data_IF_312127369932
#
_entry.id   IF_312127369932
#
_cell.length_a   1.000
_cell.length_b   1.000
_cell.length_c   1.000
_cell.angle_alpha   90.00
_cell.angle_beta   90.00
_cell.angle_gamma   90.00
#
_symmetry.space_group_name_H-M   'P 1'
#
loop_
_entity.id
_entity.type
_entity.pdbx_description
1 polymer ?
#
# COMPACT_ATOMS: atom_id res chain seq x y z
N UNK A 1 1.05 11.25 -13.75
CA UNK A 1 2.19 10.64 -12.51
C UNK A 1 2.40 12.14 -11.76
N UNK A 2 3.03 13.28 -12.25
CA UNK A 2 3.55 14.16 -11.36
C UNK A 2 2.20 14.26 -10.20
N UNK A 3 1.29 14.92 -10.69
CA UNK A 3 0.16 15.49 -9.56
C UNK A 3 -0.21 13.92 -8.56
N UNK A 4 -0.01 12.61 -8.82
CA UNK A 4 -0.29 11.86 -8.18
C UNK A 4 0.91 12.08 -7.12
N UNK A 5 2.09 11.82 -7.62
CA UNK A 5 3.72 12.15 -6.91
C UNK A 5 3.37 13.31 -6.11
N UNK A 6 2.87 14.29 -6.14
CA UNK A 6 3.07 15.87 -5.63
C UNK A 6 2.01 15.72 -4.23
N UNK A 7 0.66 14.83 -5.13
CA UNK A 7 -0.21 14.53 -3.44
C UNK A 7 0.29 13.72 -2.47
N UNK A 8 1.15 12.75 -3.08
CA UNK A 8 2.05 11.78 -2.12
C UNK A 8 2.43 12.47 -1.03
N UNK A 9 3.56 13.10 -1.68
CA UNK A 9 4.25 14.39 -1.01
C UNK A 9 3.46 14.82 -0.12
N UNK A 10 3.02 15.60 -0.60
CA UNK A 10 2.26 16.86 0.78
C UNK A 10 1.37 15.96 1.65
N UNK A 11 0.85 14.38 1.25
CA UNK A 11 0.25 13.64 2.26
C UNK A 11 1.66 13.51 3.51
N UNK A 12 2.78 13.17 3.07
CA UNK A 12 3.67 12.97 4.51
C UNK A 12 4.12 14.00 4.89
N UNK A 13 3.66 15.36 4.52
CA UNK A 13 4.20 16.65 5.46
C UNK A 13 2.68 16.80 6.07
N UNK A 14 1.74 16.47 5.75
CA UNK A 14 0.13 16.87 6.31
C UNK A 14 0.36 15.73 7.70
N UNK A 15 0.52 14.59 7.03
CA UNK A 15 0.51 13.33 8.38
C UNK A 15 1.82 13.52 9.46
N UNK A 16 2.84 13.26 9.21
CA UNK A 16 4.19 13.46 9.46
C UNK A 16 4.54 14.47 10.47
N UNK A 17 4.44 14.85 11.55
CA UNK A 17 5.12 16.40 11.78
C UNK A 17 6.62 16.36 12.52
N UNK A 18 7.16 15.41 12.08
CA UNK A 18 8.67 15.35 11.91
C UNK A 18 8.87 15.51 10.47
N UNK A 19 7.88 15.43 9.16
CA UNK A 19 8.37 16.23 7.95
C UNK A 19 9.12 17.58 7.50
N UNK A 20 9.58 17.85 7.47
CA UNK A 20 10.46 19.04 6.93
C UNK A 20 10.07 19.42 6.16
N UNK A 21 11.07 20.21 5.18
CA UNK A 21 10.78 20.59 3.63
C UNK A 21 10.33 19.44 2.78
N UNK A 22 10.17 19.78 1.51
CA UNK A 22 9.69 18.97 0.76
C UNK A 22 10.90 18.29 0.01
N UNK A 23 12.07 18.53 -0.31
CA UNK A 23 13.19 18.12 -0.24
C UNK A 23 13.48 17.17 0.60
N UNK A 24 13.43 17.32 1.59
CA UNK A 24 14.02 16.58 3.18
C UNK A 24 12.64 15.11 2.67
N UNK A 25 11.86 15.55 2.42
CA UNK A 25 10.57 14.52 2.25
C UNK A 25 10.71 13.29 0.98
N UNK A 26 11.17 14.00 -0.23
CA UNK A 26 11.82 13.34 -1.14
C UNK A 26 12.49 12.32 -1.28
N UNK A 27 13.99 12.80 -0.04
CA UNK A 27 15.33 11.99 0.11
C UNK A 27 15.15 11.17 1.50
N UNK A 28 14.43 11.53 2.22
CA UNK A 28 14.69 10.79 3.92
C UNK A 28 13.18 10.33 4.10
N UNK A 29 12.19 9.62 3.29
CA UNK A 29 10.87 9.13 3.60
C UNK A 29 11.47 7.83 2.45
N UNK A 30 11.34 6.63 2.93
CA UNK A 30 10.78 5.76 1.76
C UNK A 30 9.63 5.38 1.34
N UNK A 31 8.54 6.49 2.45
CA UNK A 31 7.15 6.09 1.58
C UNK A 31 7.33 6.78 0.25
N UNK A 32 7.91 7.90 0.10
CA UNK A 32 7.86 8.65 -1.50
C UNK A 32 8.67 7.95 -2.48
N UNK A 33 9.83 7.07 -2.02
CA UNK A 33 10.80 6.56 -2.74
C UNK A 33 10.12 4.93 -3.40
N UNK A 34 9.73 4.54 -2.48
CA UNK A 34 8.50 3.53 -2.80
C UNK A 34 7.45 3.74 -4.05
N UNK A 35 6.62 4.54 -3.52
CA UNK A 35 5.67 5.48 -4.18
C UNK A 35 6.16 6.01 -5.90
N UNK A 36 6.99 6.44 -5.60
CA UNK A 36 7.98 6.56 -6.99
C UNK A 36 7.91 5.62 -7.47
N UNK A 37 8.41 4.22 -7.49
CA UNK A 37 9.02 3.66 -7.71
C UNK A 37 8.10 2.82 -8.23
N UNK A 38 6.58 2.71 -7.97
CA UNK A 38 5.31 1.93 -7.47
C UNK A 38 4.68 2.49 -9.35
N UNK A 39 5.12 3.88 -9.02
CA UNK A 39 4.19 5.19 -10.07
C UNK A 39 5.18 4.54 -11.46
N UNK A 40 5.92 4.44 -11.47
CA UNK A 40 6.52 3.79 -12.60
C UNK A 40 6.59 2.67 -13.01
N UNK A 41 6.18 1.74 -12.34
CA UNK A 41 6.64 0.09 -12.61
C UNK A 41 4.79 -0.39 -13.02
N UNK A 42 4.28 0.29 -12.02
CA UNK A 42 2.37 0.20 -12.25
C UNK A 42 1.57 0.36 -13.64
N UNK A 43 2.36 1.66 -14.73
CA UNK A 43 2.01 1.13 -15.91
C UNK A 43 2.84 0.15 -16.77
N UNK A 44 4.25 -0.02 -16.72
CA UNK A 44 5.00 -1.24 -17.49
C UNK A 44 4.23 -2.57 -17.18
N UNK A 45 3.27 -2.90 -15.67
CA UNK A 45 3.08 -3.78 -15.29
C UNK A 45 1.35 -3.82 -16.64
N UNK A 46 0.61 -3.14 -16.25
CA UNK A 46 -0.76 -3.03 -17.18
C UNK A 46 0.04 -3.04 -18.78
N UNK A 47 0.97 -2.75 -19.25
CA UNK A 47 1.58 -2.78 -20.67
C UNK A 47 1.98 -4.40 -20.85
N UNK A 48 2.17 -5.13 -19.92
CA UNK A 48 2.68 -6.68 -19.81
C UNK A 48 3.93 -6.67 -19.78
N UNK A 49 4.79 -5.66 -19.35
CA UNK A 49 6.15 -5.43 -19.11
C UNK A 49 6.20 -5.99 -17.45
N UNK A 50 6.08 -7.00 -17.31
CA UNK A 50 5.77 -7.52 -15.62
C UNK A 50 7.06 -8.12 -14.93
N UNK A 51 7.87 -8.60 -15.76
CA UNK A 51 9.47 -8.44 -15.27
C UNK A 51 10.14 -7.67 -14.89
N UNK A 52 9.81 -6.33 -16.03
CA UNK A 52 10.37 -5.20 -15.69
C UNK A 52 10.16 -4.43 -14.71
N UNK A 53 8.65 -4.06 -14.55
CA UNK A 53 7.85 -3.89 -13.31
C UNK A 53 8.40 -4.39 -12.32
N UNK A 54 8.56 -5.81 -11.84
CA UNK A 54 8.70 -6.68 -10.67
C UNK A 54 9.81 -6.22 -10.12
N UNK A 55 10.56 -6.27 -11.01
CA UNK A 55 12.54 -5.99 -10.96
C UNK A 55 12.44 -4.63 -10.52
N UNK A 56 11.94 -3.27 -10.59
CA UNK A 56 12.07 -2.35 -9.89
C UNK A 56 11.18 -2.07 -8.83
N UNK A 57 10.14 -2.45 -8.69
CA UNK A 57 9.72 -3.07 -7.51
C UNK A 57 10.50 -3.50 -6.37
N UNK A 58 11.52 -4.86 -6.74
CA UNK A 58 12.46 -5.92 -6.38
C UNK A 58 13.57 -4.68 -5.49
N UNK A 59 14.14 -3.80 -6.54
CA UNK A 59 15.18 -2.74 -5.86
C UNK A 59 14.52 -2.05 -5.13
N UNK A 60 12.95 -1.12 -5.49
CA UNK A 60 12.51 -0.53 -4.55
C UNK A 60 12.28 -0.86 -2.62
N UNK A 61 12.01 -2.14 -2.63
CA UNK A 61 11.83 -3.25 -1.76
C UNK A 61 13.03 -2.91 -0.91
N UNK A 62 14.66 -3.12 -1.76
CA UNK A 62 15.88 -3.47 -0.72
C UNK A 62 15.80 -2.46 -0.47
N UNK A 63 15.86 -0.77 -1.22
CA UNK A 63 16.38 0.19 -0.44
C UNK A 63 15.15 0.74 0.81
N UNK A 64 13.87 0.14 0.76
CA UNK A 64 12.83 0.89 1.60
C UNK A 64 12.28 0.20 2.52
N UNK A 65 12.77 -1.55 2.66
CA UNK A 65 11.69 -2.21 3.50
C UNK A 65 10.58 -2.42 2.85
N UNK A 66 10.09 -1.48 1.62
CA UNK A 66 8.30 -1.54 1.69
C UNK A 66 8.23 -2.45 0.44
N UNK A 67 7.24 -3.40 0.28
CA UNK A 67 7.38 -4.45 -0.36
C UNK A 67 5.46 -4.34 -1.45
N UNK A 68 5.60 -3.97 -2.40
CA UNK A 68 4.47 -3.34 -3.09
C UNK A 68 4.30 -4.08 -4.24
N UNK A 69 3.38 -5.35 -4.57
CA UNK A 69 3.60 -5.66 -5.74
C UNK A 69 3.00 -4.84 -7.05
N UNK A 70 3.69 -4.47 -8.56
CA UNK A 70 3.00 -3.63 -9.25
C UNK A 70 1.99 -4.28 -9.91
N UNK A 71 1.16 -4.85 -9.62
CA UNK A 71 -0.44 -4.90 -10.21
C UNK A 71 -1.06 -4.24 -9.06
N UNK A 72 -0.84 -3.96 -7.81
CA UNK A 72 -2.02 -3.56 -7.04
C UNK A 72 -2.25 -2.10 -7.54
N UNK A 73 -3.58 -1.64 -7.30
CA UNK A 73 -4.18 -0.48 -7.73
C UNK A 73 -4.14 0.57 -6.33
N UNK A 74 -3.65 1.72 -6.45
CA UNK A 74 -3.01 2.24 -5.17
C UNK A 74 -3.44 4.20 -5.72
N UNK A 75 -4.52 5.01 -4.94
CA UNK A 75 -5.08 6.38 -5.13
C UNK A 75 -4.01 7.22 -5.42
N UNK A 76 -3.95 8.42 -4.91
CA UNK A 76 -3.23 9.89 -4.44
C UNK A 76 -3.44 9.77 -3.02
N UNK A 77 -2.30 10.61 -2.61
CA UNK A 77 -2.07 10.80 -1.08
C UNK A 77 -1.94 9.60 -0.45
N UNK A 78 -1.61 8.94 -1.11
CA UNK A 78 -1.15 7.44 -0.29
C UNK A 78 0.34 7.90 0.37
N UNK A 79 0.34 7.24 1.78
CA UNK A 79 0.98 7.28 2.68
C UNK A 79 1.44 6.33 3.67
N UNK A 80 2.41 5.88 3.84
CA UNK A 80 3.50 4.35 4.15
C UNK A 80 4.55 5.46 5.37
N UNK A 81 3.80 5.61 6.76
CA UNK A 81 4.81 5.98 7.78
C UNK A 81 5.73 4.48 8.27
N UNK A 82 7.47 5.54 8.71
CA UNK A 82 7.89 4.41 8.72
C UNK A 82 8.36 2.97 7.61
N UNK A 83 7.50 2.49 7.11
CA UNK A 83 6.84 1.21 6.28
C UNK A 83 7.73 -0.06 6.62
N UNK A 84 9.05 0.09 7.05
CA UNK A 84 9.53 -1.22 7.52
C UNK A 84 8.81 -2.42 7.81
N UNK A 85 8.74 -3.21 6.84
CA UNK A 85 7.77 -4.70 6.90
C UNK A 85 6.61 -4.61 6.36
N UNK A 86 6.15 -3.63 5.95
CA UNK A 86 4.44 -3.26 4.87
C UNK A 86 4.94 -4.13 3.34
N UNK A 87 3.75 -4.99 3.35
CA UNK A 87 4.01 -6.01 2.30
C UNK A 87 2.08 -5.38 1.65
N UNK A 88 2.04 -5.14 0.44
CA UNK A 88 0.64 -4.99 -0.42
C UNK A 88 0.76 -6.11 -1.83
N UNK A 89 -0.23 -6.78 -1.60
CA UNK A 89 -0.17 -7.43 -2.58
C UNK A 89 -0.63 -7.40 -3.74
N UNK A 90 -1.26 -8.54 -4.86
CA UNK A 90 -1.04 -8.02 -6.32
C UNK A 90 -2.45 -7.21 -6.44
N UNK A 91 -3.31 -7.80 -6.11
CA UNK A 91 -5.04 -7.41 -6.14
C UNK A 91 -5.55 -6.70 -5.44
N UNK A 92 -4.66 -6.05 -4.58
CA UNK A 92 -5.21 -5.20 -3.65
C UNK A 92 -5.45 -3.99 -3.88
N UNK A 93 -6.47 -3.47 -3.58
CA UNK A 93 -7.30 -1.91 -3.78
C UNK A 93 -7.13 -0.58 -3.06
N UNK A 94 -6.43 0.46 -3.18
CA UNK A 94 -5.98 1.22 -1.92
C UNK A 94 -6.82 2.87 -2.69
N UNK A 95 -7.77 3.49 -1.88
CA UNK A 95 -8.45 4.57 -2.47
C UNK A 95 -7.28 5.62 -2.50
N UNK A 96 -8.17 6.79 -1.91
CA UNK A 96 -7.27 7.87 -1.62
C UNK A 96 -6.70 8.67 -0.58
N UNK A 97 -5.60 9.61 0.25
CA UNK A 97 -5.27 9.49 1.40
C UNK A 97 -5.23 8.60 2.38
N UNK A 98 -5.17 7.22 1.99
CA UNK A 98 -5.02 5.84 3.06
C UNK A 98 -3.99 6.01 3.71
N UNK A 99 -3.57 5.76 4.92
CA UNK A 99 -2.05 5.79 5.81
C UNK A 99 -1.97 4.62 5.85
N UNK A 100 -0.97 3.79 5.90
CA UNK A 100 -0.42 2.79 6.60
C UNK A 100 0.39 3.17 7.30
N UNK A 101 0.76 2.37 8.35
CA UNK A 101 2.04 1.89 9.70
C UNK A 101 3.29 0.69 8.82
N UNK A 102 3.85 0.77 9.99
CA UNK A 102 5.06 -0.30 9.43
C UNK A 102 4.64 -1.63 9.87
N UNK A 103 4.99 -2.28 9.35
CA UNK A 103 4.33 -4.30 9.65
C UNK A 103 3.29 -4.25 9.19
N UNK A 104 2.77 -3.77 8.48
CA UNK A 104 1.15 -4.05 8.25
C UNK A 104 1.14 -4.68 6.88
N UNK A 105 0.24 -5.81 6.78
CA UNK A 105 0.36 -6.61 5.71
C UNK A 105 -1.35 -6.66 4.93
N UNK A 106 -1.28 -6.29 3.42
CA UNK A 106 -2.09 -6.61 2.70
C UNK A 106 -2.55 -7.82 2.06
N UNK A 107 -2.79 -8.97 2.46
CA UNK A 107 -2.39 -10.11 1.60
C UNK A 107 -3.95 -11.04 1.47
N UNK A 108 -3.47 -11.80 0.92
CA UNK A 108 -4.41 -13.02 0.80
C UNK A 108 -4.75 -13.99 2.10
N UNK A 109 -5.73 -14.79 2.43
CA UNK A 109 -6.14 -16.33 3.23
C UNK A 109 -6.12 -17.39 2.80
N UNK A 110 -5.99 -17.55 1.39
CA UNK A 110 -6.21 -18.53 1.07
C UNK A 110 -4.04 -19.71 1.14
N UNK A 111 -4.62 -20.76 1.46
CA UNK A 111 -3.11 -21.19 1.40
C UNK A 111 -2.70 -21.52 0.03
N UNK A 112 -1.32 -21.42 -0.29
CA UNK A 112 -1.01 -21.61 -1.20
C UNK A 112 -0.75 -22.93 -1.40
N UNK A 113 -2.29 -23.68 -2.00
CA UNK A 113 -2.25 -24.66 -2.50
C UNK A 113 -3.43 -24.08 -3.75
N UNK A 114 -2.70 -25.02 -4.95
CA UNK A 114 -3.22 -24.61 -6.09
C UNK A 114 -3.24 -23.31 -7.26
N UNK A 115 -1.83 -23.07 -7.23
CA UNK A 115 -1.46 -21.28 -7.13
C UNK A 115 -2.22 -20.69 -8.42
N UNK A 116 -2.53 -21.92 -9.68
CA UNK A 116 -2.59 -22.09 -10.65
C UNK A 116 -3.98 -21.31 -10.49
N UNK A 117 -4.84 -21.93 -9.95
CA UNK A 117 -6.94 -21.37 -9.64
C UNK A 117 -6.84 -19.70 -9.10
N UNK A 118 -5.19 -19.73 -8.26
CA UNK A 118 -5.66 -18.37 -7.28
C UNK A 118 -5.09 -16.83 -8.14
N UNK A 119 -4.89 -17.42 -9.78
CA UNK A 119 -4.29 -16.37 -10.29
C UNK A 119 -5.07 -15.10 -10.46
N UNK A 120 -6.57 -15.77 -11.61
CA UNK A 120 -7.30 -14.65 -11.53
C UNK A 120 -8.38 -14.27 -10.54
N UNK A 121 -7.98 -15.00 -9.33
CA UNK A 121 -9.11 -14.32 -8.34
C UNK A 121 -8.68 -12.82 -7.39
N UNK A 122 -9.71 -11.99 -7.44
CA UNK A 122 -8.85 -11.00 -6.43
C UNK A 122 -9.43 -11.77 -5.00
N UNK A 123 -8.27 -11.59 -4.35
CA UNK A 123 -7.48 -12.22 -3.21
C UNK A 123 -6.72 -11.32 -1.81
N UNK A 124 -6.98 -10.10 -2.12
CA UNK A 124 -6.41 -8.86 -0.99
C UNK A 124 -7.41 -7.75 -1.03
N UNK A 125 -7.04 -7.51 0.00
CA UNK A 125 -8.24 -6.57 0.76
C UNK A 125 -8.84 -5.25 -0.42
N UNK A 126 -9.75 -4.55 -0.11
CA UNK A 126 -9.99 -2.96 -0.82
C UNK A 126 -9.78 -2.35 0.50
N UNK A 127 -8.98 -1.38 0.81
CA UNK A 127 -9.14 -0.04 1.23
C UNK A 127 -9.78 1.33 0.49
N UNK A 128 -10.58 1.79 1.43
CA UNK A 128 -11.72 2.59 0.63
C UNK A 128 -10.88 4.17 1.13
N UNK A 129 -11.01 5.27 0.69
CA UNK A 129 -10.77 6.58 1.34
C UNK A 129 -10.19 6.96 2.43
N UNK A 130 -9.72 7.16 2.81
CA UNK A 130 -8.89 8.24 3.88
C UNK A 130 -8.92 6.83 5.17
N UNK A 131 -8.59 6.08 4.75
CA UNK A 131 -7.98 4.53 5.89
C UNK A 131 -7.27 4.47 6.62
N UNK A 132 -6.99 4.23 7.73
CA UNK A 132 -5.78 4.50 8.80
C UNK A 132 -5.47 2.79 9.22
N UNK A 133 -4.24 2.50 9.01
CA UNK A 133 -4.43 1.01 9.31
C UNK A 133 -3.41 1.07 10.17
N UNK A 134 -3.68 0.77 11.33
CA UNK A 134 -2.20 0.93 12.87
C UNK A 134 -0.87 -0.11 12.39
N UNK A 135 0.29 -0.58 13.21
CA UNK A 135 1.30 -0.50 13.12
C UNK A 135 1.17 -2.55 13.30
N UNK A 136 1.55 -3.39 12.42
CA UNK A 136 1.42 -4.76 12.16
C UNK A 136 0.38 -5.22 12.05
N UNK A 137 -0.77 -4.66 11.52
CA UNK A 137 -1.97 -5.39 11.36
C UNK A 137 -1.82 -5.69 9.88
N UNK A 138 -2.52 -7.25 10.35
CA UNK A 138 -3.14 -8.04 9.03
C UNK A 138 -4.48 -7.90 8.07
N UNK A 139 -4.70 -7.60 7.25
CA UNK A 139 -5.98 -7.21 6.70
C UNK A 139 -5.65 -8.33 5.40
N UNK A 140 -6.65 -9.47 5.79
CA UNK A 140 -6.17 -11.00 4.81
C UNK A 140 -7.94 -11.16 4.01
N UNK A 141 -7.77 -11.42 2.67
CA UNK A 141 -8.74 -11.85 1.78
C UNK A 141 -9.26 -10.35 1.19
N UNK A 142 -10.09 -11.07 0.49
CA UNK A 142 -10.82 -9.95 -0.36
C UNK A 142 -12.31 -9.69 0.06
N UNK A 143 -11.49 -8.77 0.92
CA UNK A 143 -12.67 -7.99 2.39
C UNK A 143 -12.69 -6.48 1.69
N UNK A 144 -13.46 -5.51 2.24
CA UNK A 144 -13.20 -4.16 2.13
C UNK A 144 -13.09 -3.74 3.35
N UNK A 145 -12.35 -3.05 3.65
CA UNK A 145 -12.05 -1.79 4.91
C UNK A 145 -12.69 -0.41 3.96
N UNK A 146 -13.78 0.15 4.76
CA UNK A 146 -15.02 1.40 4.59
C UNK A 146 -14.43 2.27 4.81
N UNK A 147 -14.67 3.42 3.77
CA UNK A 147 -14.06 5.03 3.45
C UNK A 147 -14.28 5.37 5.51
N UNK A 148 -12.83 5.75 5.49
CA UNK A 148 -12.44 6.25 6.96
C UNK A 148 -12.49 5.77 8.25
N UNK A 149 -12.37 4.46 7.46
CA UNK A 149 -12.09 3.26 9.03
C UNK A 149 -10.80 3.52 9.73
N UNK A 150 -10.63 2.92 11.02
CA UNK A 150 -9.36 3.68 11.74
C UNK A 150 -9.26 1.57 12.11
N UNK A 151 -8.06 0.84 11.74
CA UNK A 151 -8.11 -0.37 12.25
C UNK A 151 -6.42 -0.15 13.26
N UNK A 152 -6.78 -1.13 14.62
CA UNK A 152 -6.31 -0.45 15.30
C UNK A 152 -4.38 -1.18 15.03
N UNK A 153 -3.48 -1.20 15.78
CA UNK A 153 -2.30 -2.05 15.28
C UNK A 153 -2.50 -3.59 15.87
N UNK A 154 -2.12 -4.24 15.35
CA UNK A 154 -1.54 -5.64 15.67
C UNK A 154 -3.01 -6.52 14.94
N UNK A 155 -3.97 -5.61 14.76
CA UNK A 155 -5.18 -6.48 14.76
C UNK A 155 -5.08 -7.23 13.32
N UNK A 156 -6.05 -8.66 13.04
CA UNK A 156 -6.15 -9.60 12.22
C UNK A 156 -7.45 -9.30 11.71
N UNK A 157 -7.66 -9.14 10.72
CA UNK A 157 -8.90 -7.99 9.75
C UNK A 157 -9.34 -9.11 8.46
N UNK A 158 -10.01 -10.06 8.59
CA UNK A 158 -10.38 -11.10 8.13
C UNK A 158 -12.17 -10.93 7.34
N UNK A 159 -12.98 -9.89 7.94
CA UNK A 159 -14.39 -9.67 7.44
C UNK A 159 -14.29 -8.49 7.16
N UNK A 160 -15.46 -7.70 6.56
CA UNK A 160 -15.42 -6.50 5.96
C UNK A 160 -15.53 -5.72 7.65
N UNK A 161 -15.17 -4.41 6.87
CA UNK A 161 -15.23 -2.91 7.82
C UNK A 161 -16.06 -2.20 7.31
N UNK A 162 -16.97 -1.81 8.54
CA UNK A 162 -17.94 -0.49 8.09
C UNK A 162 -16.99 0.76 7.76
N UNK A 163 -17.47 1.26 7.23
CA UNK A 163 -17.42 2.92 7.10
C UNK A 163 -16.97 3.38 8.35
N UNK A 164 -16.16 4.50 8.52
CA UNK A 164 -15.89 5.11 9.69
C UNK A 164 -16.04 4.42 11.19
N UNK A 165 -15.92 2.83 11.03
CA UNK A 165 -15.18 1.78 12.17
C UNK A 165 -14.28 2.33 12.72
N UNK A 166 -14.37 2.09 14.28
CA UNK A 166 -12.70 2.03 15.18
C UNK A 166 -12.37 0.55 15.36
N UNK A 167 -11.72 -0.34 14.92
CA UNK A 167 -11.27 -1.61 15.30
C UNK A 167 -10.08 -1.29 16.12
#
# INVERSE_FOLDING_TARGET
MFAKLNRDLNAIRERDPAAGCKLAAMFLYPSFQVMLAYRIANPLWKAGLKFAARFIMQLARWFTGIEIHPGATIGYGFFVDHGSGVVIGETTVIGCNVTLYQGVTLGGVLPAVDAKAQRSLKRHPTLEDDVIVGSGAQILGNITVGAGARVGGNSVVTKDVPACALL
#
